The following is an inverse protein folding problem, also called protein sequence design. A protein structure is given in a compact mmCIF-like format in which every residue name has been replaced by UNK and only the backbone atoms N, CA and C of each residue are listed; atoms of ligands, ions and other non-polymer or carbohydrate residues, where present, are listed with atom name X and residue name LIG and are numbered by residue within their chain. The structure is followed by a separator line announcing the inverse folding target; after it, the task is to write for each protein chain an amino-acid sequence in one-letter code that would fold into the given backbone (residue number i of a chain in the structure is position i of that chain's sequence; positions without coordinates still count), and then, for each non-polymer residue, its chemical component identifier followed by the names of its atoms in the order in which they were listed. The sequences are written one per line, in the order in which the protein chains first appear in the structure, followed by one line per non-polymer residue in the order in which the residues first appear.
data_IF_021134476878
#
_entry.id   IF_021134476878
#
_cell.length_a   1.000
_cell.length_b   1.000
_cell.length_c   1.000
_cell.angle_alpha   90.00
_cell.angle_beta   90.00
_cell.angle_gamma   90.00
#
_symmetry.space_group_name_H-M   'P 1'
#
loop_
_entity.id
_entity.type
_entity.pdbx_description
1 polymer ?
#
# COMPACT_ATOMS: atom_id res chain seq x y z
N UNK A 1 28.88 3.41 -13.24
CA UNK A 1 28.42 1.77 -13.95
C UNK A 1 27.86 2.40 -15.15
N UNK A 2 28.27 1.51 -16.04
CA UNK A 2 27.77 1.62 -17.38
C UNK A 2 26.78 0.71 -17.72
N UNK A 3 25.49 0.61 -17.92
CA UNK A 3 24.41 -0.40 -18.63
C UNK A 3 24.44 -0.18 -20.06
N UNK A 4 23.81 -0.78 -21.12
CA UNK A 4 23.34 -1.10 -22.17
C UNK A 4 22.01 -0.87 -22.13
N UNK A 5 21.34 -0.27 -23.14
CA UNK A 5 20.16 -0.21 -23.18
C UNK A 5 19.76 -1.58 -24.37
N UNK A 6 18.49 -2.31 -23.79
CA UNK A 6 18.55 -3.23 -25.00
C UNK A 6 16.46 -3.08 -25.27
N UNK A 7 16.09 -3.97 -26.09
CA UNK A 7 15.13 -4.18 -26.87
C UNK A 7 13.78 -4.32 -25.04
N UNK A 8 14.59 -4.62 -24.30
CA UNK A 8 13.50 -4.42 -22.64
C UNK A 8 13.79 -3.26 -21.51
N UNK A 9 14.98 -2.23 -22.20
CA UNK A 9 15.69 -1.34 -21.24
C UNK A 9 16.64 -1.81 -20.85
N UNK A 10 16.97 -0.52 -19.64
CA UNK A 10 18.14 -0.82 -19.29
C UNK A 10 17.86 -1.76 -17.50
N UNK A 11 18.54 -2.95 -17.31
CA UNK A 11 18.65 -3.75 -16.17
C UNK A 11 19.71 -3.10 -15.32
N UNK A 12 18.38 -2.50 -14.30
CA UNK A 12 19.21 -2.08 -13.10
C UNK A 12 19.63 -3.49 -12.15
N UNK A 13 20.57 -3.54 -11.44
CA UNK A 13 20.96 -5.03 -10.60
C UNK A 13 20.55 -4.82 -9.33
N UNK A 14 19.83 -6.10 -9.10
CA UNK A 14 19.38 -6.27 -7.93
C UNK A 14 19.87 -5.32 -5.95
N UNK A 15 21.11 -5.88 -6.26
CA UNK A 15 21.70 -5.06 -5.40
C UNK A 15 21.87 -3.88 -5.00
N UNK A 16 21.54 -2.70 -6.27
CA UNK A 16 21.14 -1.21 -5.64
C UNK A 16 19.87 -0.72 -5.66
N UNK A 17 19.19 -2.16 -5.32
CA UNK A 17 17.43 -2.14 -4.55
C UNK A 17 17.31 -2.85 -4.00
N UNK A 18 18.69 -3.57 -2.72
CA UNK A 18 18.38 -4.20 -1.69
C UNK A 18 17.56 -3.63 -0.72
N UNK A 19 16.58 -4.58 0.01
CA UNK A 19 15.75 -3.57 1.23
C UNK A 19 14.81 -2.81 0.54
N UNK A 20 14.69 -2.44 -0.70
CA UNK A 20 13.02 -1.88 -1.37
C UNK A 20 12.80 -2.34 -2.00
N UNK A 21 10.88 -2.37 -1.82
CA UNK A 21 10.12 -3.31 -1.91
C UNK A 21 9.46 -2.96 -3.56
N UNK A 22 9.16 -1.46 -3.56
CA UNK A 22 8.98 -0.83 -4.44
C UNK A 22 9.67 0.24 -4.90
N UNK A 23 9.68 0.64 -6.12
CA UNK A 23 10.13 1.78 -6.86
C UNK A 23 9.06 3.02 -7.73
N UNK A 24 9.24 4.09 -7.40
CA UNK A 24 8.62 5.32 -8.45
C UNK A 24 9.79 5.48 -9.32
N UNK A 25 9.18 5.53 -10.60
CA UNK A 25 10.13 5.61 -11.90
C UNK A 25 9.57 7.34 -12.24
N UNK A 26 10.51 8.39 -12.29
CA UNK A 26 10.41 9.78 -12.79
C UNK A 26 11.09 9.60 -13.57
N UNK A 27 10.56 10.48 -15.07
CA UNK A 27 11.44 11.06 -16.32
C UNK A 27 11.65 12.58 -16.48
N UNK A 28 12.43 13.46 -15.79
CA UNK A 28 12.85 14.38 -15.74
C UNK A 28 14.00 14.69 -17.46
N UNK A 29 13.25 15.71 -18.36
CA UNK A 29 14.03 16.04 -19.04
C UNK A 29 14.95 14.93 -20.04
N UNK A 30 16.51 14.88 -19.39
CA UNK A 30 17.49 14.11 -19.82
C UNK A 30 17.57 13.64 -18.49
N UNK A 31 17.14 12.68 -17.80
CA UNK A 31 17.22 12.12 -16.61
C UNK A 31 16.07 11.12 -16.43
N UNK A 32 16.49 10.00 -15.74
CA UNK A 32 14.99 8.93 -15.14
C UNK A 32 15.50 8.54 -14.07
N UNK A 33 14.69 9.43 -12.85
CA UNK A 33 14.99 8.94 -11.46
C UNK A 33 14.09 7.80 -10.76
N UNK A 34 14.67 6.91 -10.06
CA UNK A 34 14.14 5.67 -9.74
C UNK A 34 14.38 5.71 -8.14
N UNK A 35 13.18 6.25 -7.10
CA UNK A 35 13.19 6.15 -5.74
C UNK A 35 12.79 5.16 -4.93
N UNK A 36 12.36 4.73 -3.72
CA UNK A 36 11.85 4.28 -2.98
C UNK A 36 10.20 4.87 -3.14
N UNK A 37 9.26 3.84 -3.43
CA UNK A 37 7.89 4.30 -3.00
C UNK A 37 7.79 4.33 -0.97
N UNK A 38 7.39 5.62 -0.75
CA UNK A 38 6.90 5.89 0.41
C UNK A 38 5.91 5.51 0.14
N UNK A 39 4.76 4.93 -0.38
CA UNK A 39 3.45 5.04 -0.49
C UNK A 39 2.88 3.98 0.19
N UNK A 40 3.10 3.53 1.29
CA UNK A 40 2.59 2.59 2.48
C UNK A 40 0.76 2.21 2.04
N UNK A 41 0.30 1.33 0.90
CA UNK A 41 -1.21 1.23 0.72
C UNK A 41 -2.15 1.62 2.02
N UNK A 42 -3.00 2.59 1.98
CA UNK A 42 -4.08 2.98 3.29
C UNK A 42 -4.92 1.98 3.77
N UNK A 43 -5.34 0.90 3.11
CA UNK A 43 -5.63 -0.21 3.74
C UNK A 43 -4.74 -0.70 4.49
N UNK A 44 -3.89 -0.90 4.60
CA UNK A 44 -2.53 -1.19 5.32
C UNK A 44 -2.59 -0.46 6.88
N UNK A 45 -3.34 0.98 6.83
CA UNK A 45 -3.45 2.02 7.97
C UNK A 45 -4.55 2.13 8.45
N UNK A 46 -5.79 0.96 8.17
CA UNK A 46 -6.88 1.30 8.61
C UNK A 46 -6.71 0.51 9.73
N UNK A 47 -7.75 1.14 10.93
CA UNK A 47 -7.65 0.54 12.41
C UNK A 47 -6.27 0.77 13.03
N UNK A 48 -5.57 1.79 12.47
CA UNK A 48 -4.41 2.28 13.05
C UNK A 48 -4.71 3.44 14.13
N UNK A 49 -5.90 3.90 13.99
CA UNK A 49 -6.23 5.13 14.63
C UNK A 49 -7.57 4.89 15.09
N UNK A 50 -7.87 3.83 15.64
CA UNK A 50 -9.29 3.85 15.73
C UNK A 50 -10.03 4.46 16.83
N UNK A 51 -11.27 6.07 16.53
CA UNK A 51 -12.29 6.37 16.66
C UNK A 51 -12.69 5.96 18.19
N UNK A 52 -12.58 6.48 19.31
CA UNK A 52 -13.27 6.08 20.86
C UNK A 52 -14.69 6.69 20.33
N UNK A 53 -15.69 5.55 20.39
CA UNK A 53 -17.07 6.19 19.94
C UNK A 53 -17.68 6.10 21.44
N UNK A 54 -18.47 6.90 21.69
CA UNK A 54 -19.53 6.31 23.27
C UNK A 54 -20.87 5.87 22.93
N UNK A 55 -21.03 5.12 21.81
CA UNK A 55 -22.23 4.17 21.48
C UNK A 55 -22.06 2.71 21.40
N UNK A 56 -22.96 2.06 22.01
CA UNK A 56 -22.82 0.31 22.04
C UNK A 56 -22.34 0.10 20.59
N UNK A 57 -21.46 -0.86 20.59
CA UNK A 57 -20.97 -1.45 18.91
C UNK A 57 -22.52 -2.02 18.59
N UNK A 58 -22.68 -1.44 17.02
CA UNK A 58 -23.70 -2.15 16.55
C UNK A 58 -23.48 -3.56 16.26
N UNK A 59 -22.68 -4.15 16.61
CA UNK A 59 -22.52 -5.83 16.38
C UNK A 59 -22.84 -6.30 17.74
N UNK A 60 -23.38 -5.55 18.72
CA UNK A 60 -23.64 -5.81 20.07
C UNK A 60 -25.11 -6.72 20.23
N UNK A 61 -26.06 -6.33 18.82
CA UNK A 61 -26.92 -6.81 19.17
C UNK A 61 -27.34 -7.77 17.88
N UNK A 62 -26.47 -7.48 17.16
CA UNK A 62 -26.08 -8.67 15.57
C UNK A 62 -26.97 -9.88 15.83
N UNK A 63 -27.12 -10.77 16.66
CA UNK A 63 -27.43 -11.65 16.83
C UNK A 63 -29.40 -11.38 17.15
N UNK A 64 -29.49 -10.58 17.53
CA UNK A 64 -30.68 -10.43 17.94
C UNK A 64 -31.67 -9.58 16.35
N UNK A 65 -30.61 -9.25 15.12
CA UNK A 65 -31.02 -8.83 14.13
C UNK A 65 -31.18 -10.24 13.03
N UNK A 66 -30.31 -11.54 13.08
CA UNK A 66 -30.02 -12.28 12.22
C UNK A 66 -31.33 -13.33 13.30
N UNK A 67 -31.41 -13.59 14.26
CA UNK A 67 -32.42 -14.30 15.04
C UNK A 67 -33.47 -13.83 16.22
N UNK A 68 -33.50 -12.81 15.49
CA UNK A 68 -34.76 -11.92 15.86
C UNK A 68 -36.31 -12.69 15.30
N UNK A 69 -37.12 -13.75 15.54
CA UNK A 69 -38.16 -14.29 15.26
C UNK A 69 -38.67 -13.14 15.56
N UNK A 70 -39.59 -12.43 14.62
CA UNK A 70 -41.25 -11.40 14.74
C UNK A 70 -41.74 -12.45 15.14
N UNK A 71 -41.83 -12.02 16.62
CA UNK A 71 -43.47 -12.49 17.59
C UNK A 71 -44.46 -11.26 17.43
#
# INVERSE_FOLDING_TARGET
MKAKVTEQGVLIPKALLEGILEVEILKENSRILVVPSIKKDPIYQLGSNPITCNMSDASEKHDTYLYGQYR
#
